data_IF_234822698135
#
_entry.id   IF_234822698135
#
_cell.length_a   1.000
_cell.length_b   1.000
_cell.length_c   1.000
_cell.angle_alpha   90.00
_cell.angle_beta   90.00
_cell.angle_gamma   90.00
#
_symmetry.space_group_name_H-M   'P 1'
#
loop_
_entity.id
_entity.type
_entity.pdbx_description
1 polymer ?
#
# COMPACT_ATOMS: atom_id res chain seq x y z
N UNK A 1 -18.81 25.18 11.98
CA UNK A 1 -17.52 25.43 12.95
C UNK A 1 -16.84 24.54 13.50
N UNK A 2 -17.26 22.63 12.65
CA UNK A 2 -15.85 22.41 12.35
C UNK A 2 -14.91 22.11 11.65
N UNK A 3 -14.94 23.41 10.35
CA UNK A 3 -14.22 22.81 9.06
C UNK A 3 -12.41 23.54 9.23
N UNK A 4 -12.39 24.51 10.58
CA UNK A 4 -11.45 25.51 10.31
C UNK A 4 -10.44 24.82 10.96
N UNK A 5 -11.10 23.87 12.01
CA UNK A 5 -10.21 23.25 13.04
C UNK A 5 -8.92 22.13 12.56
N UNK A 6 -9.54 21.46 11.05
CA UNK A 6 -8.85 20.62 10.48
C UNK A 6 -7.98 21.30 9.73
N UNK A 7 -7.41 22.59 9.39
CA UNK A 7 -6.38 23.05 8.24
C UNK A 7 -5.28 23.35 9.10
N UNK A 8 -5.51 23.57 10.17
CA UNK A 8 -4.50 23.96 10.82
C UNK A 8 -3.59 22.83 11.63
N UNK A 9 -4.15 21.89 11.74
CA UNK A 9 -3.62 20.26 12.47
C UNK A 9 -2.78 19.85 11.22
N UNK A 10 -3.41 20.38 9.81
CA UNK A 10 -2.76 19.70 8.62
C UNK A 10 -1.50 20.40 7.99
N UNK A 11 -1.16 21.62 8.63
CA UNK A 11 0.26 22.16 8.15
C UNK A 11 1.22 21.55 9.22
N UNK A 12 1.05 21.43 10.52
CA UNK A 12 1.90 21.12 11.60
C UNK A 12 1.96 19.51 11.13
N UNK A 13 1.11 18.90 10.49
CA UNK A 13 1.81 17.63 10.66
C UNK A 13 2.53 17.36 9.31
N UNK A 14 2.44 17.93 8.28
CA UNK A 14 3.01 17.71 7.19
C UNK A 14 4.32 18.36 7.42
N UNK A 15 4.91 19.28 8.28
CA UNK A 15 6.06 19.62 8.30
C UNK A 15 6.53 18.90 9.29
N UNK A 16 6.38 18.05 10.38
CA UNK A 16 6.76 16.80 10.75
C UNK A 16 7.34 15.78 10.20
N UNK A 17 6.38 15.59 9.03
CA UNK A 17 6.34 14.42 8.06
C UNK A 17 8.09 14.48 7.85
N UNK A 18 8.29 16.15 7.27
CA UNK A 18 9.46 15.88 6.40
C UNK A 18 10.62 15.79 6.85
N UNK A 19 10.62 16.10 8.59
CA UNK A 19 11.89 16.02 9.16
C UNK A 19 12.35 14.77 9.95
N UNK A 20 10.90 13.67 9.59
CA UNK A 20 11.57 12.17 9.78
C UNK A 20 12.26 11.23 9.06
N UNK A 21 11.87 11.73 7.48
CA UNK A 21 12.44 10.49 6.81
C UNK A 21 13.94 10.49 6.58
N UNK A 22 14.95 9.91 7.39
CA UNK A 22 16.24 9.60 7.54
C UNK A 22 16.60 8.46 8.07
N UNK A 23 16.19 7.28 8.10
CA UNK A 23 16.64 6.06 8.56
C UNK A 23 15.79 4.42 8.58
N UNK A 24 16.13 3.89 8.31
CA UNK A 24 15.42 2.11 7.78
C UNK A 24 14.26 1.85 8.93
N UNK A 25 14.24 2.38 10.03
CA UNK A 25 12.95 2.05 11.01
C UNK A 25 11.57 2.58 10.87
N UNK A 26 12.18 3.80 10.25
CA UNK A 26 11.06 5.04 10.07
C UNK A 26 9.84 4.33 8.87
N UNK A 27 10.51 3.20 8.13
CA UNK A 27 9.64 2.30 6.89
C UNK A 27 8.16 1.66 7.48
N UNK A 28 9.01 1.14 8.18
CA UNK A 28 7.65 0.15 9.38
C UNK A 28 6.65 1.48 9.83
N UNK A 29 7.15 2.46 10.70
CA UNK A 29 6.41 3.34 11.65
C UNK A 29 5.76 4.82 9.91
N UNK A 30 6.30 4.79 8.91
CA UNK A 30 5.56 5.56 8.19
C UNK A 30 4.52 5.05 7.55
N UNK A 31 4.89 3.66 7.65
CA UNK A 31 3.74 2.67 6.57
C UNK A 31 2.14 2.78 7.90
N UNK A 32 2.69 2.31 9.15
CA UNK A 32 1.22 2.41 9.82
C UNK A 32 0.82 4.17 10.11
N UNK A 33 1.66 5.11 9.77
CA UNK A 33 0.83 6.45 9.55
C UNK A 33 -0.18 6.73 7.77
N UNK A 34 0.39 5.91 7.36
CA UNK A 34 -0.02 6.14 6.07
C UNK A 34 -1.44 5.20 6.34
N UNK A 35 -1.44 4.14 6.90
CA UNK A 35 -2.38 3.08 6.86
C UNK A 35 -3.63 4.10 8.38
N UNK A 36 -3.08 4.63 9.17
CA UNK A 36 -3.93 5.56 9.59
C UNK A 36 -4.50 7.02 8.85
N UNK A 37 -3.55 7.28 8.12
CA UNK A 37 -4.42 8.02 7.02
C UNK A 37 -4.99 7.53 6.09
N UNK A 38 -4.83 6.75 5.58
CA UNK A 38 -6.12 6.35 5.00
C UNK A 38 -7.25 5.72 5.59
N UNK A 39 -7.78 5.49 6.73
CA UNK A 39 -8.76 5.18 7.37
C UNK A 39 -9.06 6.32 7.59
N UNK A 40 -8.56 7.68 8.00
CA UNK A 40 -8.93 8.88 8.14
C UNK A 40 -9.68 9.73 6.64
N UNK A 41 -8.98 9.32 5.82
CA UNK A 41 -9.72 8.97 4.38
C UNK A 41 -10.93 8.40 3.82
N UNK A 42 -11.37 6.84 4.38
CA UNK A 42 -12.20 6.24 4.44
C UNK A 42 -13.26 7.05 4.97
N UNK A 43 -13.21 7.46 6.40
CA UNK A 43 -13.97 8.24 7.19
C UNK A 43 -14.78 9.53 6.39
N UNK A 44 -13.77 10.29 5.45
CA UNK A 44 -14.20 11.51 4.54
C UNK A 44 -14.87 11.34 3.59
N UNK A 45 -14.85 9.92 3.16
CA UNK A 45 -15.68 9.58 1.78
C UNK A 45 -14.87 9.78 1.03
N UNK A 46 -13.08 10.26 0.63
CA UNK A 46 -12.83 10.66 -0.14
C UNK A 46 -11.86 9.39 -0.28
N UNK A 47 -12.55 8.41 -1.29
CA UNK A 47 -11.82 7.10 -1.96
C UNK A 47 -10.64 7.07 -2.63
N UNK A 48 -10.61 7.86 -3.69
CA UNK A 48 -9.28 8.47 -4.62
C UNK A 48 -8.15 8.30 -3.48
N UNK A 49 -8.13 9.42 -2.36
CA UNK A 49 -6.98 9.94 -1.43
C UNK A 49 -6.84 9.06 -0.60
N UNK A 50 -7.65 8.07 -0.17
CA UNK A 50 -7.23 6.90 0.38
C UNK A 50 -6.39 5.60 -0.04
N UNK A 51 -7.25 5.53 -1.35
CA UNK A 51 -5.85 4.89 -2.35
C UNK A 51 -4.75 4.96 -2.54
N UNK A 52 -4.43 6.50 -2.87
CA UNK A 52 -3.19 6.75 -2.65
C UNK A 52 -2.19 6.58 -1.03
N UNK A 53 -2.97 6.92 -0.53
CA UNK A 53 -2.11 6.24 0.88
C UNK A 53 -2.21 4.91 0.70
N UNK A 54 -3.12 4.26 0.74
CA UNK A 54 -2.69 2.72 0.24
C UNK A 54 -1.51 2.39 -0.56
N UNK A 55 -1.75 2.94 -1.49
CA UNK A 55 -0.91 2.89 -2.71
C UNK A 55 0.52 2.93 -1.78
N UNK A 56 1.01 3.78 -0.87
CA UNK A 56 2.47 4.25 -0.97
C UNK A 56 2.73 3.26 0.71
N UNK A 57 1.55 3.10 1.04
CA UNK A 57 2.02 2.18 1.97
C UNK A 57 2.10 0.80 1.74
N UNK A 58 1.55 0.31 0.40
CA UNK A 58 2.27 -0.77 -0.24
C UNK A 58 3.56 -0.71 -0.93
N UNK A 59 4.27 0.59 -1.50
CA UNK A 59 5.41 0.62 -2.07
C UNK A 59 6.36 0.75 -0.30
N UNK A 60 6.09 1.02 0.53
CA UNK A 60 6.86 1.21 1.85
C UNK A 60 7.15 -0.41 2.34
N UNK A 61 5.50 -1.20 2.21
CA UNK A 61 5.94 -2.52 2.67
C UNK A 61 7.03 -3.65 1.86
N UNK A 62 6.94 -2.68 0.05
CA UNK A 62 7.72 -3.85 -0.94
C UNK A 62 9.26 -3.54 -0.64
N UNK A 63 9.70 -2.19 0.11
CA UNK A 63 10.70 -1.90 0.60
C UNK A 63 11.43 -2.85 2.05
N UNK A 64 10.40 -3.43 2.75
CA UNK A 64 10.62 -4.12 4.23
C UNK A 64 10.96 -5.55 3.09
N UNK A 65 10.82 -5.65 1.79
CA UNK A 65 10.68 -7.35 1.51
C UNK A 65 9.42 -8.11 2.04
N UNK A 66 8.53 -7.44 2.59
CA UNK A 66 7.23 -7.89 3.26
C UNK A 66 6.18 -8.22 1.45
N UNK A 67 6.47 -8.83 1.02
CA UNK A 67 5.76 -8.91 -0.56
C UNK A 67 4.50 -9.08 -0.29
N UNK A 68 3.90 -9.83 0.86
CA UNK A 68 2.27 -11.06 1.05
C UNK A 68 1.68 -9.70 1.38
N UNK A 69 2.37 -8.76 2.27
CA UNK A 69 1.76 -7.54 3.45
C UNK A 69 1.41 -6.30 1.99
N UNK A 70 2.38 -5.82 1.06
CA UNK A 70 2.37 -5.32 -0.05
C UNK A 70 1.02 -5.38 -0.60
N UNK A 71 1.43 -6.93 -1.38
CA UNK A 71 0.37 -7.37 -2.37
C UNK A 71 -1.17 -7.22 -1.76
N UNK A 72 -1.55 -7.28 -0.41
CA UNK A 72 -3.01 -7.51 0.07
C UNK A 72 -3.00 -5.75 0.54
N UNK A 73 -2.08 -4.49 0.88
CA UNK A 73 -2.47 -3.45 0.79
C UNK A 73 -2.86 -2.60 -0.87
N UNK A 74 -2.34 -3.33 -1.72
CA UNK A 74 -2.82 -2.89 -3.19
C UNK A 74 -4.05 -2.85 -3.77
N UNK A 75 -4.39 -4.95 -2.90
CA UNK A 75 -5.31 -5.34 -3.25
C UNK A 75 -6.79 -4.15 -2.12
N UNK A 76 -6.21 -3.69 -1.16
CA UNK A 76 -7.23 -2.23 -0.46
C UNK A 76 -7.38 -1.36 -1.22
N UNK A 77 -6.61 -0.79 -1.86
CA UNK A 77 -6.07 0.17 -2.62
C UNK A 77 -7.06 -0.09 -3.81
N UNK A 78 -6.94 -0.55 -4.17
CA UNK A 78 -7.56 -1.17 -5.59
C UNK A 78 -9.63 -1.58 -5.69
N UNK A 79 -9.85 -1.71 -4.24
CA UNK A 79 -11.45 -1.72 -3.51
C UNK A 79 -11.89 -0.53 -3.13
N UNK A 80 -10.61 0.44 -2.28
CA UNK A 80 -10.92 1.78 -2.45
C UNK A 80 -11.75 2.56 -3.98
N UNK A 81 -10.42 2.32 -4.86
CA UNK A 81 -10.38 3.05 -6.16
C UNK A 81 -11.47 2.42 -7.04
N UNK A 82 -11.77 1.33 -6.99
CA UNK A 82 -13.59 0.65 -7.70
C UNK A 82 -14.42 2.11 -7.30
N UNK A 83 -14.66 2.59 -6.37
CA UNK A 83 -15.72 3.34 -5.90
C UNK A 83 -15.08 4.74 -6.52
N UNK A 84 -14.07 5.27 -6.76
CA UNK A 84 -13.51 6.64 -7.28
C UNK A 84 -13.28 6.60 -8.22
N UNK A 85 -12.01 5.73 -8.90
CA UNK A 85 -11.96 5.65 -10.43
C UNK A 85 -11.08 4.49 -10.54
N UNK A 86 -12.48 3.71 -12.02
CA UNK A 86 -11.88 2.33 -12.15
C UNK A 86 -10.75 2.03 -13.06
N UNK A 87 -10.05 3.27 -13.63
CA UNK A 87 -9.02 2.96 -14.88
C UNK A 87 -7.33 3.11 -13.68
N UNK A 88 -7.27 3.62 -12.51
CA UNK A 88 -6.53 2.92 -11.38
C UNK A 88 -6.65 2.19 -10.63
N UNK A 89 -7.64 1.84 -10.28
CA UNK A 89 -8.14 0.10 -9.95
C UNK A 89 -7.28 -0.72 -10.51
N UNK A 90 -7.57 -0.83 -11.69
CA UNK A 90 -7.11 -1.62 -12.38
C UNK A 90 -5.94 -1.94 -12.44
N UNK A 91 -4.96 -0.47 -12.46
CA UNK A 91 -3.57 -0.04 -12.61
C UNK A 91 -2.95 -1.09 -11.31
N UNK A 92 -3.86 -0.30 -10.33
CA UNK A 92 -3.26 -0.76 -9.02
C UNK A 92 -3.44 -2.85 -8.61
N UNK A 93 -4.48 -3.24 -9.34
CA UNK A 93 -4.80 -4.77 -9.12
C UNK A 93 -3.23 -5.41 -9.81
N UNK A 94 -3.08 -5.02 -10.73
CA UNK A 94 -2.14 -5.30 -12.02
C UNK A 94 -0.86 -5.73 -11.47
N UNK A 95 -0.82 -4.42 -10.29
CA UNK A 95 0.44 -4.58 -9.66
C UNK A 95 0.72 -5.22 -8.51
N UNK A 96 -0.64 -5.68 -8.24
CA UNK A 96 -1.13 -7.01 -6.59
C UNK A 96 -0.62 -8.09 -7.55
N UNK A 97 -1.18 -8.45 -8.20
CA UNK A 97 -1.05 -9.93 -9.27
C UNK A 97 0.22 -10.07 -9.83
N UNK A 98 1.01 -8.92 -10.28
CA UNK A 98 2.16 -9.43 -10.49
C UNK A 98 3.25 -9.65 -9.20
N UNK A 99 3.03 -8.96 -8.21
CA UNK A 99 3.82 -9.34 -6.75
C UNK A 99 3.56 -10.54 -6.47
N UNK A 100 1.81 -11.03 -6.86
CA UNK A 100 1.93 -12.52 -5.93
C UNK A 100 1.91 -13.64 -6.88
N UNK A 101 1.91 -13.23 -8.20
CA UNK A 101 2.55 -14.06 -9.41
C UNK A 101 4.23 -14.44 -9.03
N UNK A 102 4.97 -13.41 -8.62
CA UNK A 102 6.33 -14.01 -8.89
C UNK A 102 6.80 -14.67 -7.19
N UNK A 103 6.21 -14.42 -6.06
CA UNK A 103 5.48 -15.07 -4.45
C UNK A 103 5.28 -16.30 -5.02
N UNK A 104 4.41 -16.73 -5.70
CA UNK A 104 3.78 -18.16 -6.26
C UNK A 104 4.75 -18.89 -6.91
N UNK A 105 5.29 -17.75 -7.78
CA UNK A 105 6.64 -18.66 -8.50
C UNK A 105 7.76 -19.46 -7.95
N UNK A 106 8.18 -18.32 -7.31
CA UNK A 106 9.52 -17.75 -6.25
C UNK A 106 9.18 -19.87 -5.25
N UNK A 107 7.79 -19.93 -4.68
CA UNK A 107 7.12 -21.07 -3.83
C UNK A 107 7.48 -22.35 -4.44
N UNK A 108 6.94 -22.06 -6.03
CA UNK A 108 6.79 -23.23 -6.65
C UNK A 108 8.71 -23.88 -7.22
N UNK A 109 9.48 -23.13 -7.59
CA UNK A 109 10.43 -23.12 -7.22
C UNK A 109 11.52 -23.61 -6.17
N UNK A 110 11.16 -23.44 -5.37
CA UNK A 110 11.38 -24.01 -3.97
C UNK A 110 11.11 -25.27 -3.52
N UNK A 111 10.17 -25.77 -4.06
CA UNK A 111 9.11 -27.30 -4.17
C UNK A 111 9.62 -28.34 -4.59
N UNK A 112 9.86 -27.99 -5.85
CA UNK A 112 10.24 -28.46 -6.54
C UNK A 112 11.87 -29.73 -6.55
N UNK A 113 11.75 -31.17 -5.58
CA UNK A 113 13.27 -31.66 -5.94
C UNK A 113 12.66 -32.73 -7.36
N UNK A 114 13.77 -32.89 -8.25
CA UNK A 114 14.01 -32.99 -9.34
C UNK A 114 12.93 -34.33 -9.67
N UNK A 115 12.54 -34.60 -10.73
CA UNK A 115 11.83 -35.63 -10.69
C UNK A 115 11.64 -35.50 -12.49
N UNK A 116 12.76 -35.51 -13.07
CA UNK A 116 12.14 -36.32 -14.98
C UNK A 116 11.37 -37.17 -14.74
N UNK A 117 10.29 -36.65 -15.49
CA UNK A 117 9.63 -37.99 -16.47
C UNK A 117 9.19 -37.12 -17.83
N UNK A 118 10.27 -37.24 -18.36
CA UNK A 118 10.33 -37.42 -19.96
C UNK A 118 9.59 -38.60 -20.96
N UNK A 119 9.10 -38.56 -21.62
CA UNK A 119 7.84 -38.42 -22.49
C UNK A 119 7.69 -40.02 -22.61
#
# INVERSE_FOLDING_TARGET
MLNSHFGLQSSILTLCMCVCYRGNHKVEDACEMYARAANMFKMAKNWSAAGNAFCQAARLHMQLQNKLDSATSFVDAGNAYKKADPQEAINCLNQAIDIYTDMVRSVLTTTSPVKNRTP
#
